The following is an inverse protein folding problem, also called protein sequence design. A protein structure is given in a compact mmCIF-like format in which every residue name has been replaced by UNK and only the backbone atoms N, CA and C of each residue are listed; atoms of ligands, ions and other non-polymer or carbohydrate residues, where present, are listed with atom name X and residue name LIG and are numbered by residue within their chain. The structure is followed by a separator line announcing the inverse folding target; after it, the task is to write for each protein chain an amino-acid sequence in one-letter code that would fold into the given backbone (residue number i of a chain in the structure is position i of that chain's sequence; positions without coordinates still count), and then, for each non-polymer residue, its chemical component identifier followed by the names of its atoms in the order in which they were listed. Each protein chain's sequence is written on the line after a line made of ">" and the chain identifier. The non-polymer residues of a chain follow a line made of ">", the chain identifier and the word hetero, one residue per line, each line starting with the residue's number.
data_IF_616920519630
#
_entry.id   IF_616920519630
#
_cell.length_a   1.000
_cell.length_b   1.000
_cell.length_c   1.000
_cell.angle_alpha   90.00
_cell.angle_beta   90.00
_cell.angle_gamma   90.00
#
_symmetry.space_group_name_H-M   'P 1'
#
loop_
_entity.id
_entity.type
_entity.pdbx_description
1 polymer ?
#
# COMPACT_ATOMS: atom_id res chain seq x y z
N UNK A 1 10.80 1.09 -2.25
CA UNK A 1 10.97 1.49 -1.22
C UNK A 1 11.39 2.39 -0.64
N UNK A 2 11.38 3.73 -0.16
CA UNK A 2 12.58 4.32 0.62
C UNK A 2 12.97 4.08 1.83
N UNK A 3 13.68 2.92 2.17
CA UNK A 3 14.93 3.21 3.47
C UNK A 3 14.66 4.52 4.33
N UNK A 4 15.32 5.31 4.09
CA UNK A 4 15.79 7.19 4.39
C UNK A 4 13.92 7.59 4.77
N UNK A 5 13.40 7.17 3.78
CA UNK A 5 12.04 8.30 4.61
C UNK A 5 11.38 6.86 4.89
N UNK A 6 11.62 5.83 5.20
CA UNK A 6 10.85 4.82 6.06
C UNK A 6 9.13 4.64 5.39
N UNK A 7 9.30 4.77 4.15
CA UNK A 7 8.15 4.81 3.35
C UNK A 7 8.40 3.91 2.10
N UNK A 8 6.85 3.21 1.98
CA UNK A 8 6.58 2.17 0.89
C UNK A 8 5.36 2.50 0.70
N UNK A 9 5.51 2.40 -0.99
CA UNK A 9 4.21 2.91 -1.52
C UNK A 9 3.82 1.27 -2.42
N UNK A 10 2.58 0.97 -2.50
CA UNK A 10 1.54 0.08 -3.26
C UNK A 10 0.74 0.74 -4.21
N UNK A 11 1.13 -0.12 -5.58
CA UNK A 11 0.26 0.40 -6.31
C UNK A 11 -0.56 -0.18 -7.10
N UNK A 12 -0.61 -1.73 -7.53
CA UNK A 12 -1.38 -2.24 -7.77
C UNK A 12 -1.64 -3.93 -7.34
N UNK A 13 -2.04 -3.58 -5.99
CA UNK A 13 -2.87 -5.46 -5.53
C UNK A 13 -3.82 -5.86 -6.19
N UNK A 14 -3.49 -6.36 -6.53
CA UNK A 14 -4.25 -7.68 -7.73
C UNK A 14 -4.99 -8.70 -7.17
N UNK A 15 -6.07 -9.08 -6.77
CA UNK A 15 -6.36 -10.45 -6.37
C UNK A 15 -7.65 -11.16 -7.54
N UNK A 16 -6.91 -12.49 -7.97
CA UNK A 16 -7.94 -12.85 -9.22
C UNK A 16 -8.95 -13.25 -8.72
N UNK A 17 -10.27 -13.09 -10.18
CA UNK A 17 -11.66 -12.83 -9.85
C UNK A 17 -11.47 -14.21 -9.18
N UNK A 18 -11.52 -15.38 -9.19
CA UNK A 18 -11.85 -16.44 -8.01
C UNK A 18 -11.68 -16.19 -6.42
N UNK A 19 -10.77 -15.92 -5.89
CA UNK A 19 -10.30 -15.12 -4.89
C UNK A 19 -10.38 -13.99 -4.34
N UNK A 20 -11.64 -13.27 -5.13
CA UNK A 20 -11.83 -12.22 -4.17
C UNK A 20 -13.03 -12.08 -3.11
N UNK A 21 -12.86 -11.31 -2.18
CA UNK A 21 -13.74 -11.37 -1.09
C UNK A 21 -13.59 -12.29 -0.49
N UNK A 22 -12.19 -12.71 -0.38
CA UNK A 22 -11.70 -14.16 0.60
C UNK A 22 -10.45 -13.66 1.70
N UNK A 23 -10.80 -12.06 2.07
CA UNK A 23 -9.64 -11.18 2.51
C UNK A 23 -8.34 -11.50 2.25
N UNK A 24 -7.83 -12.09 1.06
CA UNK A 24 -6.54 -11.62 0.77
C UNK A 24 -5.95 -11.02 0.00
N UNK A 25 -6.49 -9.76 -0.04
CA UNK A 25 -5.37 -8.43 -0.65
C UNK A 25 -5.09 -7.71 0.81
N UNK A 26 -6.40 -8.21 1.78
CA UNK A 26 -6.14 -7.24 3.54
C UNK A 26 -4.78 -8.29 3.75
N UNK A 27 -4.91 -9.50 3.81
CA UNK A 27 -4.13 -10.24 4.31
C UNK A 27 -2.56 -10.41 3.89
N UNK A 28 -2.43 -9.97 2.42
CA UNK A 28 -1.17 -9.60 1.69
C UNK A 28 -0.69 -8.57 2.18
N UNK A 29 -1.57 -7.15 2.22
CA UNK A 29 -0.91 -5.78 2.93
C UNK A 29 -0.53 -6.04 4.10
N UNK A 30 -1.45 -7.17 4.80
CA UNK A 30 -0.97 -7.07 6.57
C UNK A 30 0.58 -8.17 6.77
N UNK A 31 0.52 -9.03 5.46
CA UNK A 31 1.93 -9.48 5.73
C UNK A 31 3.12 -8.50 5.18
N UNK A 32 2.90 -8.07 4.31
CA UNK A 32 3.77 -6.82 3.71
C UNK A 32 4.21 -6.10 5.02
N UNK A 33 3.84 -5.55 5.40
CA UNK A 33 3.57 -4.36 6.84
C UNK A 33 4.47 -5.30 8.25
N UNK A 34 3.88 -6.42 8.04
CA UNK A 34 4.99 -7.38 9.04
C UNK A 34 6.47 -7.63 9.08
N UNK A 35 6.18 -8.06 7.68
CA UNK A 35 8.01 -8.14 7.16
C UNK A 35 8.62 -6.82 6.99
N UNK A 36 8.11 -5.47 7.08
CA UNK A 36 8.60 -4.48 7.40
C UNK A 36 8.35 -3.48 7.96
N UNK A 37 8.61 -4.04 9.46
CA UNK A 37 7.86 -2.95 10.34
C UNK A 37 8.61 -1.54 10.73
N UNK A 38 7.76 -0.84 10.98
CA UNK A 38 8.03 0.79 11.44
C UNK A 38 8.32 1.48 9.73
N UNK A 39 7.56 0.86 8.57
CA UNK A 39 7.62 1.70 7.38
C UNK A 39 5.69 2.62 7.45
N UNK A 40 5.90 3.59 6.89
CA UNK A 40 4.82 4.37 6.35
C UNK A 40 4.15 4.14 5.18
N UNK A 41 2.73 3.21 4.76
CA UNK A 41 2.27 2.69 3.75
C UNK A 41 1.62 4.02 3.14
N UNK A 42 1.33 3.83 1.76
CA UNK A 42 1.32 4.86 1.00
C UNK A 42 0.81 3.90 -0.50
N UNK A 43 -0.42 4.50 -1.47
CA UNK A 43 -0.30 4.66 -2.82
C UNK A 43 0.18 5.80 -3.55
N UNK A 44 0.45 5.18 -5.00
CA UNK A 44 0.59 6.16 -6.10
C UNK A 44 -0.30 7.18 -6.41
N UNK A 45 -2.00 6.22 -5.58
CA UNK A 45 -3.03 7.06 -6.24
C UNK A 45 -3.52 6.62 -7.74
N UNK A 46 -3.11 6.50 -8.73
CA UNK A 46 -3.76 5.47 -9.45
C UNK A 46 -4.84 4.33 -9.45
N UNK A 47 -5.06 3.75 -8.42
CA UNK A 47 -5.91 2.55 -8.63
C UNK A 47 -7.02 2.46 -6.84
N UNK A 48 -6.94 3.89 -6.06
CA UNK A 48 -7.68 4.08 -4.75
C UNK A 48 -9.16 4.19 -5.36
N UNK A 49 -9.64 4.73 -6.50
CA UNK A 49 -11.01 5.46 -7.01
C UNK A 49 -11.74 4.25 -7.25
N UNK A 50 -11.10 3.24 -7.73
CA UNK A 50 -12.13 1.97 -7.91
C UNK A 50 -12.16 1.15 -6.54
N UNK A 51 -11.74 1.64 -5.35
CA UNK A 51 -12.19 0.90 -4.41
C UNK A 51 -11.80 1.57 -2.64
N UNK A 52 -12.92 2.90 -2.84
CA UNK A 52 -12.18 3.42 -1.37
C UNK A 52 -12.83 2.98 -0.12
N UNK A 53 -14.00 2.54 0.15
CA UNK A 53 -14.07 1.91 1.31
C UNK A 53 -13.27 0.63 1.61
N UNK A 54 -12.58 0.02 0.64
CA UNK A 54 -11.77 -1.04 1.22
C UNK A 54 -10.08 -0.20 1.79
N UNK A 55 -9.50 0.81 1.02
CA UNK A 55 -9.05 1.34 1.57
C UNK A 55 -8.69 2.12 2.68
N UNK A 56 -10.18 2.93 3.02
CA UNK A 56 -10.05 3.13 4.36
C UNK A 56 -10.13 2.46 5.57
N UNK A 57 -10.32 1.13 5.57
CA UNK A 57 -10.83 0.39 6.22
C UNK A 57 -9.41 -0.27 6.34
N UNK A 58 -8.44 -0.68 5.58
CA UNK A 58 -7.10 -1.36 5.71
C UNK A 58 -6.30 -0.40 6.03
N UNK A 59 -6.83 0.96 5.75
CA UNK A 59 -5.47 1.95 6.15
C UNK A 59 -5.65 2.78 7.45
N UNK A 60 -6.90 1.88 8.26
CA UNK A 60 -6.98 3.01 9.67
C UNK A 60 -6.26 3.01 10.62
N UNK A 61 -5.37 2.21 10.87
CA UNK A 61 -4.44 2.24 11.91
C UNK A 61 -2.97 1.43 11.09
N UNK A 62 -2.95 1.96 10.13
CA UNK A 62 -1.70 1.75 9.54
C UNK A 62 -0.83 3.27 8.94
N UNK A 63 0.31 3.53 9.50
CA UNK A 63 1.11 4.85 9.43
C UNK A 63 1.05 4.80 8.36
N UNK A 64 0.82 6.54 7.70
CA UNK A 64 0.45 6.44 5.91
C UNK A 64 -0.94 6.57 5.62
N UNK A 65 -1.60 5.19 6.10
CA UNK A 65 -3.01 4.57 5.77
C UNK A 65 -3.23 4.87 4.42
N UNK A 66 -2.38 4.13 3.57
CA UNK A 66 -2.76 3.76 2.17
C UNK A 66 -3.01 5.43 1.77
N UNK A 67 -2.75 7.01 1.69
CA UNK A 67 -3.05 7.68 1.24
C UNK A 67 -2.55 8.12 0.13
N UNK A 68 -2.66 8.25 -0.90
CA UNK A 68 -1.66 8.79 -2.53
C UNK A 68 -0.90 9.60 -1.66
N UNK A 69 0.61 9.55 -2.16
CA UNK A 69 1.56 10.25 -2.17
C UNK A 69 2.62 9.79 -3.05
N UNK A 70 2.99 11.16 -3.74
CA UNK A 70 4.47 10.90 -4.24
C UNK A 70 5.32 10.39 -3.84
N UNK A 71 5.86 9.86 -4.84
CA UNK A 71 7.55 9.24 -4.76
C UNK A 71 8.30 10.21 -4.34
N UNK A 72 9.13 9.97 -2.62
CA UNK A 72 9.97 10.71 -3.03
C UNK A 72 11.43 10.91 -3.19
N UNK A 73 12.04 11.94 -3.75
CA UNK A 73 13.52 11.75 -4.13
C UNK A 73 14.46 11.00 -4.45
N UNK A 74 14.38 10.80 -3.10
CA UNK A 74 15.41 8.96 -2.70
C UNK A 74 15.05 7.77 -3.34
N UNK A 75 13.82 8.03 -3.71
CA UNK A 75 13.58 6.83 -4.81
C UNK A 75 14.04 7.64 -5.90
N UNK A 76 14.97 7.31 -6.76
CA UNK A 76 15.17 7.82 -8.16
C UNK A 76 14.49 6.88 -9.62
N UNK A 77 13.84 7.33 -9.62
CA UNK A 77 12.76 7.43 -10.86
C UNK A 77 13.65 6.48 -11.95
N UNK A 78 13.44 5.15 -11.96
CA UNK A 78 14.53 4.40 -12.35
C UNK A 78 15.90 4.36 -12.22
N UNK A 79 17.10 3.64 -12.37
CA UNK A 79 18.21 3.42 -13.03
C UNK A 79 18.16 3.40 -14.33
#
# INVERSE_FOLDING_TARGET
>A
MCHRCRTGWVEQPHTLPAYRRRGLAAAGLAALRRENPGYAWHTLGGHIDGSPPFWNIIGADVPGGYRPRRVCEHITAGG
#
